data_IF_685319757597
#
_entry.id   IF_685319757597
#
_cell.length_a   1.000
_cell.length_b   1.000
_cell.length_c   1.000
_cell.angle_alpha   90.00
_cell.angle_beta   90.00
_cell.angle_gamma   90.00
#
_symmetry.space_group_name_H-M   'P 1'
#
loop_
_entity.id
_entity.type
_entity.pdbx_description
1 polymer ?
#
# COMPACT_ATOMS: atom_id res chain seq x y z
N UNK A 1 12.40 1.49 5.47
CA UNK A 1 10.80 1.22 4.92
C UNK A 1 10.36 0.43 3.59
N UNK A 2 10.13 -1.00 3.66
CA UNK A 2 9.90 -1.32 2.12
C UNK A 2 8.37 -1.73 2.12
N UNK A 3 8.29 -1.90 0.71
CA UNK A 3 6.85 -2.50 0.52
C UNK A 3 5.76 -3.95 1.64
N UNK A 4 7.20 -4.35 1.32
CA UNK A 4 6.72 -5.42 2.69
C UNK A 4 6.26 -5.01 3.85
N UNK A 5 7.14 -4.16 4.45
CA UNK A 5 6.76 -3.22 5.50
C UNK A 5 5.12 -3.07 5.74
N UNK A 6 5.62 -2.16 4.93
CA UNK A 6 3.87 -1.76 4.84
C UNK A 6 2.61 -2.71 4.56
N UNK A 7 3.16 -3.80 3.51
CA UNK A 7 2.11 -4.93 3.44
C UNK A 7 1.70 -5.16 4.79
N UNK A 8 2.78 -5.80 5.61
CA UNK A 8 3.00 -6.03 6.65
C UNK A 8 2.03 -5.59 7.64
N UNK A 9 2.47 -4.20 8.15
CA UNK A 9 1.88 -3.54 9.18
C UNK A 9 0.04 -3.45 8.72
N UNK A 10 -0.04 -2.83 7.35
CA UNK A 10 -1.80 -3.30 6.86
C UNK A 10 -2.55 -4.44 6.94
N UNK A 11 -1.75 -5.62 7.36
CA UNK A 11 -2.63 -6.84 7.71
C UNK A 11 -2.56 -6.96 8.94
N UNK A 12 -1.52 -6.65 9.39
CA UNK A 12 -1.89 -6.41 10.62
C UNK A 12 -2.89 -5.44 11.57
N UNK A 13 -3.00 -4.31 10.52
CA UNK A 13 -4.07 -3.90 11.18
C UNK A 13 -4.92 -3.95 11.12
N UNK A 14 -5.36 -4.57 10.10
CA UNK A 14 -6.97 -5.24 9.78
C UNK A 14 -7.21 -6.30 10.98
N UNK A 15 -6.66 -7.62 11.04
CA UNK A 15 -6.16 -8.82 11.54
C UNK A 15 -6.37 -8.63 12.69
N UNK A 16 -5.73 -7.72 14.05
CA UNK A 16 -5.30 -6.90 15.33
C UNK A 16 -4.89 -8.46 16.13
N UNK A 17 -4.41 -8.97 15.07
CA UNK A 17 -3.52 -10.50 15.57
C UNK A 17 -2.32 -10.47 15.12
N UNK A 18 -1.29 -10.76 15.56
CA UNK A 18 0.23 -11.42 14.86
C UNK A 18 -0.34 -12.48 14.45
N UNK A 19 -0.75 -13.70 15.43
CA UNK A 19 -0.78 -14.82 14.76
C UNK A 19 -2.22 -14.89 13.68
N UNK A 20 -2.96 -14.13 13.26
CA UNK A 20 -3.70 -14.12 12.04
C UNK A 20 -2.97 -13.58 10.78
N UNK A 21 -2.47 -12.57 11.04
CA UNK A 21 -1.69 -11.84 10.21
C UNK A 21 -0.81 -12.55 9.67
N UNK A 22 0.06 -13.60 10.47
CA UNK A 22 1.23 -13.78 9.74
C UNK A 22 0.86 -15.37 9.30
N UNK A 23 -0.56 -15.69 9.30
CA UNK A 23 -1.00 -16.70 8.76
C UNK A 23 -1.38 -15.98 7.77
N UNK A 24 -2.43 -14.99 7.34
CA UNK A 24 -2.09 -14.65 6.09
C UNK A 24 -1.18 -14.16 5.23
N UNK A 25 -0.42 -13.92 5.24
CA UNK A 25 1.07 -13.26 4.87
C UNK A 25 1.83 -14.33 4.54
N UNK A 26 1.41 -15.52 5.06
CA UNK A 26 2.45 -17.10 4.97
C UNK A 26 4.04 -16.66 5.52
N UNK A 27 4.10 -16.15 6.91
CA UNK A 27 5.48 -15.84 7.44
C UNK A 27 5.35 -16.18 8.36
N UNK A 28 6.11 -16.22 9.09
CA UNK A 28 6.46 -16.29 10.68
C UNK A 28 6.18 -15.49 11.71
N UNK A 29 5.33 -15.92 12.55
CA UNK A 29 4.89 -14.57 13.82
C UNK A 29 6.27 -14.07 13.93
N UNK A 30 7.37 -14.19 14.35
CA UNK A 30 8.58 -13.59 14.91
C UNK A 30 9.28 -12.90 13.33
N UNK A 31 8.89 -13.10 12.24
CA UNK A 31 9.30 -12.63 11.23
C UNK A 31 8.77 -10.86 10.98
N UNK A 32 7.05 -11.14 11.58
CA UNK A 32 5.92 -10.08 11.25
C UNK A 32 6.35 -9.42 12.66
N UNK A 33 6.94 -9.09 13.65
CA UNK A 33 7.02 -8.68 15.29
C UNK A 33 8.29 -8.19 14.51
N UNK A 34 9.20 -8.59 14.15
CA UNK A 34 10.19 -8.08 13.96
C UNK A 34 10.52 -6.85 12.60
N UNK A 35 9.14 -6.81 11.51
CA UNK A 35 9.13 -6.81 10.91
C UNK A 35 8.40 -5.09 10.96
N UNK A 36 7.98 -5.47 12.36
CA UNK A 36 7.00 -3.95 12.75
C UNK A 36 7.83 -3.29 13.96
N UNK A 37 8.32 -3.80 14.33
CA UNK A 37 9.45 -3.13 15.38
C UNK A 37 10.38 -2.26 14.53
N UNK A 38 10.86 -2.90 13.08
CA UNK A 38 11.79 -1.87 12.42
C UNK A 38 11.11 -0.70 11.97
N UNK A 39 9.77 -1.15 11.69
CA UNK A 39 9.37 0.03 10.94
C UNK A 39 9.08 0.83 11.90
N UNK A 40 8.69 0.67 13.19
CA UNK A 40 8.48 1.69 14.42
C UNK A 40 9.32 2.61 14.90
N UNK A 41 10.74 1.64 14.45
CA UNK A 41 11.92 2.44 14.78
C UNK A 41 12.53 3.43 13.51
N UNK A 42 11.91 3.08 12.73
CA UNK A 42 12.44 3.91 12.15
C UNK A 42 11.30 5.31 11.59
N UNK A 43 10.39 4.84 12.02
CA UNK A 43 9.36 5.87 11.83
C UNK A 43 9.24 7.11 13.43
N UNK A 44 10.02 6.21 14.68
CA UNK A 44 10.22 7.12 15.43
C UNK A 44 9.40 7.18 16.39
N UNK A 45 8.16 6.07 16.20
CA UNK A 45 6.34 6.14 17.41
C UNK A 45 6.29 4.68 17.11
N UNK A 46 5.34 4.24 18.16
CA UNK A 46 4.81 3.36 17.91
C UNK A 46 3.55 3.45 17.14
N UNK A 47 3.62 2.23 16.55
CA UNK A 47 2.22 2.23 15.37
C UNK A 47 1.17 1.03 16.42
N UNK A 48 1.27 -0.18 16.99
CA UNK A 48 0.76 -0.48 17.70
C UNK A 48 0.59 -0.76 19.29
N UNK A 49 -0.24 -0.88 19.49
CA UNK A 49 -0.57 -1.31 21.33
C UNK A 49 -0.95 -2.64 21.94
N UNK A 50 -0.72 -3.39 22.39
CA UNK A 50 -0.85 -4.32 23.27
C UNK A 50 -2.12 -4.73 23.94
N UNK A 51 -3.38 -5.29 23.90
CA UNK A 51 -4.09 -5.19 25.04
C UNK A 51 -4.75 -6.28 25.34
N UNK A 52 -3.63 -7.33 25.99
CA UNK A 52 -4.35 -8.83 26.32
C UNK A 52 -3.35 -9.25 25.33
N UNK A 53 -4.50 -10.19 24.85
CA UNK A 53 -3.90 -11.43 23.27
C UNK A 53 -4.17 -10.42 22.21
N UNK A 54 -5.20 -9.19 22.50
CA UNK A 54 -4.81 -8.57 20.88
C UNK A 54 -4.57 -7.46 20.69
N UNK A 55 -4.40 -6.75 19.88
CA UNK A 55 -3.44 -5.50 19.70
C UNK A 55 -4.29 -4.34 19.03
N UNK A 56 -4.18 -3.54 19.25
CA UNK A 56 -5.02 -1.99 18.87
C UNK A 56 -3.90 -1.12 17.79
N UNK A 57 -4.58 -0.42 16.88
CA UNK A 57 -3.52 0.47 16.63
C UNK A 57 -3.53 1.68 17.47
N UNK A 58 -2.12 2.28 17.88
CA UNK A 58 -2.00 3.73 18.55
C UNK A 58 -2.29 5.08 17.69
N UNK A 59 -3.03 5.95 18.29
CA UNK A 59 -3.28 7.04 17.02
C UNK A 59 -2.42 7.38 15.68
N UNK A 60 -0.97 7.43 16.14
CA UNK A 60 0.11 7.39 14.96
C UNK A 60 0.09 5.95 14.00
N UNK A 61 -0.17 4.96 14.51
CA UNK A 61 -1.07 3.80 13.95
C UNK A 61 -1.80 4.33 13.06
N UNK A 62 -3.04 4.61 13.51
CA UNK A 62 -4.21 4.93 12.64
C UNK A 62 -4.11 5.57 11.64
N UNK A 63 -3.44 6.71 12.06
CA UNK A 63 -2.98 7.34 10.77
C UNK A 63 -2.02 7.07 9.88
N UNK A 64 -0.69 6.30 10.00
CA UNK A 64 -0.24 5.57 9.45
C UNK A 64 -0.47 4.67 8.37
N UNK A 65 -1.77 3.63 8.92
CA UNK A 65 -2.66 2.72 8.37
C UNK A 65 -3.02 3.56 7.03
N UNK A 66 -3.46 4.74 7.20
CA UNK A 66 -4.64 5.20 5.90
C UNK A 66 -3.60 5.54 5.03
N UNK A 67 -2.39 5.89 5.45
CA UNK A 67 -1.42 6.25 4.15
C UNK A 67 -1.14 5.10 3.27
N UNK A 68 -0.37 3.93 4.20
CA UNK A 68 -0.03 3.05 3.85
C UNK A 68 -0.92 2.45 2.86
N UNK A 69 -1.59 2.30 3.34
CA UNK A 69 -3.11 1.56 2.57
C UNK A 69 -3.17 2.32 1.11
N UNK A 70 -2.99 3.54 1.21
CA UNK A 70 -3.72 4.57 -0.03
C UNK A 70 -2.34 4.29 -0.75
N UNK A 71 -1.22 3.83 -0.27
CA UNK A 71 0.13 3.69 -1.12
C UNK A 71 -0.11 2.21 -1.39
N UNK A 72 -0.16 1.70 -0.75
CA UNK A 72 -0.56 0.10 -1.66
C UNK A 72 -1.40 0.15 -2.46
N UNK A 73 -2.23 0.51 -2.46
CA UNK A 73 -3.10 0.96 -3.43
C UNK A 73 -2.98 1.20 -4.56
N UNK A 74 -2.41 2.31 -4.25
CA UNK A 74 -1.71 3.07 -5.69
C UNK A 74 -0.99 2.05 -6.45
N UNK A 75 0.10 1.59 -5.67
CA UNK A 75 0.63 1.18 -6.23
C UNK A 75 0.12 -0.53 -7.24
N UNK A 76 -1.00 -1.28 -6.25
CA UNK A 76 -1.54 -1.99 -7.06
C UNK A 76 -2.37 -1.51 -8.77
N UNK A 77 -2.97 -0.52 -8.61
CA UNK A 77 -3.79 0.47 -9.34
C UNK A 77 -2.50 0.29 -11.02
N UNK A 78 -1.11 0.78 -10.22
CA UNK A 78 -0.07 1.09 -11.14
C UNK A 78 0.39 -0.26 -11.93
N UNK A 79 0.52 -1.41 -10.95
CA UNK A 79 0.94 -2.76 -11.53
C UNK A 79 -0.40 -3.09 -12.29
N UNK A 80 -1.55 -3.45 -12.25
CA UNK A 80 -2.64 -3.45 -13.34
C UNK A 80 -2.77 -2.20 -14.33
N UNK A 81 -2.15 -1.06 -14.39
CA UNK A 81 -2.73 -0.24 -15.13
C UNK A 81 -0.98 -0.54 -16.52
N UNK A 82 -0.01 -0.89 -15.86
CA UNK A 82 1.34 -1.65 -16.78
C UNK A 82 0.82 -2.99 -17.53
N UNK A 83 0.13 -3.55 -16.44
CA UNK A 83 -0.08 -5.27 -16.79
C UNK A 83 -1.44 -5.14 -18.37
N UNK A 84 -1.97 -4.19 -17.57
CA UNK A 84 -2.90 -4.13 -19.02
C UNK A 84 -2.77 -3.32 -20.18
N UNK A 85 -1.41 -2.33 -19.87
CA UNK A 85 -0.88 -1.52 -20.97
C UNK A 85 0.18 -2.80 -21.87
N UNK A 86 0.65 -3.59 -21.03
CA UNK A 86 0.88 -4.95 -21.49
C UNK A 86 0.16 -5.99 -22.40
N UNK A 87 -1.00 -6.04 -22.21
CA UNK A 87 -2.17 -6.75 -22.66
C UNK A 87 -2.37 -6.33 -24.14
N UNK A 88 -2.63 -4.82 -23.31
CA UNK A 88 -2.99 -3.86 -24.97
C UNK A 88 -1.97 -3.93 -25.97
N UNK A 89 -0.61 -4.08 -25.59
CA UNK A 89 0.33 -4.31 -26.61
C UNK A 89 0.12 -4.78 -27.91
N UNK A 90 -1.07 -5.68 -27.53
CA UNK A 90 -1.80 -6.54 -28.83
C UNK A 90 -2.69 -5.91 -29.68
N UNK A 91 -2.52 -4.96 -29.62
CA UNK A 91 -3.14 -3.98 -30.70
C UNK A 91 -4.91 -3.60 -30.10
N UNK A 92 -5.62 -4.63 -30.51
CA UNK A 92 -6.93 -4.42 -30.11
C UNK A 92 -7.18 -3.53 -28.98
N UNK A 93 -6.21 -3.83 -28.00
CA UNK A 93 -7.06 -3.19 -26.44
C UNK A 93 -5.96 -1.86 -26.42
N UNK A 94 -5.35 -1.49 -27.31
CA UNK A 94 -5.00 -0.26 -27.79
C UNK A 94 -5.97 1.10 -27.39
N UNK A 95 -7.33 0.30 -27.87
CA UNK A 95 -8.61 1.66 -27.61
C UNK A 95 -8.87 1.85 -26.34
N UNK A 96 -9.07 0.75 -25.76
CA UNK A 96 -9.26 0.66 -23.84
C UNK A 96 -8.34 1.31 -23.52
N UNK A 97 -7.36 1.55 -23.84
CA UNK A 97 -5.71 2.60 -23.17
C UNK A 97 -6.48 3.62 -23.66
N UNK A 98 -6.76 3.80 -24.79
CA UNK A 98 -7.30 5.48 -24.96
C UNK A 98 -7.91 5.97 -24.16
N UNK A 99 -8.91 4.85 -24.11
CA UNK A 99 -10.15 5.70 -22.80
C UNK A 99 -9.77 6.09 -21.35
N UNK A 100 -8.97 4.95 -20.56
CA UNK A 100 -8.47 5.59 -19.82
C UNK A 100 -7.42 6.88 -20.08
N UNK A 101 -6.73 6.58 -20.79
CA UNK A 101 -5.73 7.57 -20.30
C UNK A 101 -6.06 9.47 -20.15
N UNK A 102 -7.39 9.63 -20.65
CA UNK A 102 -7.51 10.98 -20.86
C UNK A 102 -8.08 11.41 -18.85
N UNK A 103 -8.89 10.27 -18.34
CA UNK A 103 -8.73 10.91 -16.82
C UNK A 103 -8.08 10.55 -16.20
N UNK A 104 -6.95 10.06 -16.31
CA UNK A 104 -5.53 10.58 -15.51
C UNK A 104 -4.63 11.58 -16.24
N UNK A 105 -4.70 11.81 -17.37
CA UNK A 105 -4.15 12.68 -17.62
C UNK A 105 -4.64 14.23 -17.16
N UNK A 106 -6.24 14.11 -17.16
CA UNK A 106 -6.67 15.77 -16.62
C UNK A 106 -6.20 15.71 -15.50
N UNK A 107 -5.69 14.82 -14.69
CA UNK A 107 -5.06 14.87 -13.27
C UNK A 107 -4.17 15.62 -13.16
N UNK A 108 -3.69 14.66 -13.80
CA UNK A 108 -2.12 15.32 -14.30
C UNK A 108 -1.34 16.58 -14.51
N UNK A 109 -2.60 16.70 -15.75
CA UNK A 109 -1.85 18.15 -16.39
C UNK A 109 -2.41 19.21 -15.20
N UNK A 110 -3.65 19.03 -14.30
CA UNK A 110 -3.71 20.13 -13.45
C UNK A 110 -2.27 20.22 -12.56
N UNK A 111 -1.40 18.85 -12.40
CA UNK A 111 -0.54 18.54 -11.45
C UNK A 111 0.70 19.40 -11.71
N UNK A 112 0.69 19.15 -13.20
CA UNK A 112 1.99 18.57 -14.03
C UNK A 112 1.89 20.16 -14.80
N UNK A 113 0.86 20.56 -15.14
CA UNK A 113 1.40 21.44 -16.11
C UNK A 113 1.19 22.22 -15.19
N UNK A 114 1.54 21.79 -14.29
CA UNK A 114 1.68 22.04 -13.95
C UNK A 114 2.67 21.77 -14.14
N UNK A 115 3.07 21.26 -14.68
CA UNK A 115 3.70 20.63 -14.88
C UNK A 115 4.23 20.69 -16.04
N UNK A 116 3.80 20.97 -16.30
CA UNK A 116 3.85 20.88 -17.08
C UNK A 116 3.71 21.24 -17.62
N UNK A 117 3.32 21.78 -17.37
CA UNK A 117 3.06 21.87 -17.62
C UNK A 117 2.88 21.68 -17.68
N UNK A 118 3.12 21.75 -17.53
CA UNK A 118 2.67 21.43 -17.30
C UNK A 118 2.76 21.13 -17.38
#
# INVERSE_FOLDING_TARGET
MTLNQLTYFCMLAKTQSYTQAAQALFIAQPSLSYAISTLEKELGCLLVAREGRRISLTPAGETFYRYAKAALEAIAQGVQAVQCGGVIRLGAIATAMAERIPSWSSISARNTRRRRST
#
